data_IF_057414333872
#
_entry.id   IF_057414333872
#
_cell.length_a   1.000
_cell.length_b   1.000
_cell.length_c   1.000
_cell.angle_alpha   90.00
_cell.angle_beta   90.00
_cell.angle_gamma   90.00
#
_symmetry.space_group_name_H-M   'P 1'
#
loop_
_entity.id
_entity.type
_entity.pdbx_description
1 polymer ?
#
# COMPACT_ATOMS: atom_id res chain seq x y z
N UNK A 1 7.40 0.49 18.97
CA UNK A 1 6.33 0.73 18.23
C UNK A 1 5.79 1.22 18.45
N UNK A 2 5.07 1.47 19.87
CA UNK A 2 3.65 2.08 20.13
C UNK A 2 4.14 3.48 20.65
N UNK A 3 5.36 4.03 20.91
CA UNK A 3 5.24 5.65 20.71
C UNK A 3 5.73 6.32 19.27
N UNK A 4 5.46 5.07 18.16
CA UNK A 4 6.53 5.55 17.21
C UNK A 4 5.01 5.66 16.04
N UNK A 5 3.77 4.97 16.22
CA UNK A 5 2.51 4.67 15.58
C UNK A 5 2.69 3.62 14.49
N UNK A 6 2.02 3.95 13.40
CA UNK A 6 1.89 2.88 12.42
C UNK A 6 2.24 3.60 10.73
N UNK A 7 4.26 3.49 11.48
CA UNK A 7 4.84 3.91 10.25
C UNK A 7 5.80 2.70 9.81
N UNK A 8 5.30 1.10 9.55
CA UNK A 8 6.28 0.83 9.29
C UNK A 8 5.66 -0.29 7.71
N UNK A 9 6.26 -0.79 6.93
CA UNK A 9 5.90 -1.62 5.97
C UNK A 9 5.74 -3.10 5.69
N UNK A 10 4.75 -3.44 5.85
CA UNK A 10 5.27 -4.88 5.62
C UNK A 10 5.70 -5.39 4.07
N UNK A 11 6.33 -6.68 4.36
CA UNK A 11 7.19 -6.98 3.89
C UNK A 11 7.01 -8.49 3.46
N UNK A 12 6.19 -9.25 5.04
CA UNK A 12 6.01 -10.20 4.48
C UNK A 12 4.84 -10.68 6.03
N UNK A 13 4.24 -11.68 6.16
CA UNK A 13 3.10 -11.93 7.21
C UNK A 13 4.07 -11.97 8.68
N UNK A 14 4.02 -11.22 9.37
CA UNK A 14 4.18 -10.74 10.44
C UNK A 14 5.97 -10.20 10.31
N UNK A 15 6.28 -10.06 9.00
CA UNK A 15 7.40 -9.23 9.02
C UNK A 15 7.19 -7.92 8.53
N UNK A 16 7.77 -7.08 8.88
CA UNK A 16 7.55 -5.26 8.80
C UNK A 16 9.14 -4.89 8.64
N UNK A 17 9.42 -3.81 7.98
CA UNK A 17 10.69 -3.03 7.92
C UNK A 17 10.10 -1.68 8.74
N UNK A 18 10.37 -0.91 9.62
CA UNK A 18 10.08 -0.24 10.62
C UNK A 18 11.21 0.67 11.24
N UNK A 19 10.92 1.62 11.36
CA UNK A 19 11.72 2.70 12.19
C UNK A 19 11.74 2.11 14.28
N UNK A 20 13.22 2.29 14.02
CA UNK A 20 13.18 2.01 16.07
C UNK A 20 12.82 2.81 16.87
N UNK A 21 12.70 4.20 16.37
CA UNK A 21 13.50 5.27 17.53
C UNK A 21 12.65 6.77 16.90
N UNK A 22 11.72 7.78 18.01
CA UNK A 22 11.00 8.52 16.80
C UNK A 22 12.01 9.60 16.51
N UNK A 23 13.62 9.22 16.32
CA UNK A 23 14.10 10.47 15.78
C UNK A 23 13.75 9.82 14.17
N UNK A 24 14.08 8.61 14.09
CA UNK A 24 14.31 7.68 12.74
C UNK A 24 12.81 7.80 11.80
N UNK A 25 11.69 8.35 12.77
CA UNK A 25 10.70 8.30 11.69
C UNK A 25 10.73 9.46 11.07
N UNK A 26 11.05 10.89 10.69
CA UNK A 26 11.31 11.92 10.46
C UNK A 26 12.18 11.08 9.21
N UNK A 27 13.19 10.61 9.48
CA UNK A 27 14.66 10.04 8.89
C UNK A 27 13.96 9.32 7.35
N UNK A 28 13.24 8.03 8.02
CA UNK A 28 13.06 6.61 7.22
C UNK A 28 11.78 6.56 6.80
N UNK A 29 10.61 7.68 7.38
CA UNK A 29 8.80 6.96 6.96
C UNK A 29 9.09 7.85 5.22
N UNK A 30 7.87 6.92 5.04
CA UNK A 30 7.56 7.10 3.53
C UNK A 30 5.98 7.67 3.40
N UNK A 31 5.97 8.99 3.44
CA UNK A 31 4.92 9.75 3.68
C UNK A 31 3.99 10.01 2.07
N UNK A 32 3.49 8.79 1.96
CA UNK A 32 2.88 8.59 0.61
C UNK A 32 1.27 8.17 1.24
N UNK A 33 0.13 8.84 0.72
CA UNK A 33 -0.87 8.34 1.67
C UNK A 33 -1.47 7.55 0.54
N UNK A 34 -2.77 7.48 1.66
CA UNK A 34 -3.65 6.29 0.43
C UNK A 34 -4.52 6.76 -0.37
N UNK A 35 -4.72 5.91 -1.80
CA UNK A 35 -5.71 6.55 -2.59
C UNK A 35 -6.25 5.07 -3.47
N UNK A 36 -7.49 5.22 -3.43
CA UNK A 36 -8.26 4.26 -4.55
C UNK A 36 -8.56 4.29 -5.82
N UNK A 37 -7.75 5.44 -6.33
CA UNK A 37 -6.71 5.70 -7.37
C UNK A 37 -5.80 6.10 -7.18
N UNK A 38 -4.63 5.86 -7.06
CA UNK A 38 -3.59 5.35 -6.76
C UNK A 38 -2.60 5.98 -8.21
N UNK A 39 -1.32 6.51 -7.65
CA UNK A 39 -0.38 7.31 -9.14
C UNK A 39 0.63 6.46 -9.20
N UNK A 40 1.24 6.02 -7.88
CA UNK A 40 2.29 5.20 -7.93
C UNK A 40 1.93 3.57 -6.99
N UNK A 41 3.05 2.66 -7.55
CA UNK A 41 3.25 1.43 -6.70
C UNK A 41 4.08 0.62 -6.79
N UNK A 42 4.38 -0.82 -6.51
CA UNK A 42 5.72 -1.23 -6.46
C UNK A 42 6.03 -2.09 -7.43
N UNK A 43 7.48 -1.95 -7.20
CA UNK A 43 8.03 -3.39 -7.98
C UNK A 43 8.79 -3.96 -7.25
N UNK A 44 9.32 -5.08 -7.14
CA UNK A 44 9.79 -5.87 -5.84
C UNK A 44 9.26 -5.75 -4.42
N UNK A 45 9.80 -5.35 -3.39
CA UNK A 45 9.37 -5.44 -2.59
C UNK A 45 9.37 -4.21 -1.48
N UNK A 46 10.34 -3.05 -1.82
CA UNK A 46 9.84 -2.20 -1.62
C UNK A 46 10.61 -0.93 -2.58
N UNK A 47 10.32 -0.66 -3.68
CA UNK A 47 10.74 -0.09 -5.01
C UNK A 47 9.21 0.67 -4.94
N UNK A 48 8.98 1.96 -4.68
CA UNK A 48 7.67 2.25 -5.36
C UNK A 48 8.43 3.34 -6.50
N UNK A 49 7.43 2.67 -7.76
CA UNK A 49 7.35 3.18 -9.05
C UNK A 49 5.77 4.29 -9.50
N UNK A 50 5.92 5.09 -10.39
CA UNK A 50 5.18 5.69 -11.34
C UNK A 50 4.29 4.45 -11.61
N UNK A 51 2.95 4.27 -11.77
CA UNK A 51 1.72 3.46 -12.55
C UNK A 51 1.21 4.49 -13.94
N UNK A 52 1.51 5.95 -13.68
CA UNK A 52 1.10 6.29 -14.82
C UNK A 52 1.92 8.34 -15.25
N UNK A 53 2.05 8.68 -15.94
CA UNK A 53 2.69 10.18 -15.55
C UNK A 53 1.66 11.01 -14.28
N UNK A 54 2.85 11.65 -13.72
CA UNK A 54 2.09 12.64 -12.79
C UNK A 54 2.84 13.67 -12.81
N UNK A 55 1.64 14.49 -12.47
CA UNK A 55 1.43 16.46 -12.92
C UNK A 55 2.09 16.48 -11.94
N UNK A 56 2.94 17.84 -12.21
CA UNK A 56 3.45 18.78 -10.85
C UNK A 56 2.57 19.08 -10.09
N UNK A 57 3.00 18.85 -8.82
CA UNK A 57 2.18 19.23 -7.74
C UNK A 57 0.80 18.36 -7.54
N UNK A 58 1.28 17.34 -8.23
CA UNK A 58 0.25 16.12 -7.92
C UNK A 58 0.52 15.36 -6.42
N UNK A 59 -0.42 14.89 -5.86
CA UNK A 59 0.01 14.33 -4.45
C UNK A 59 0.56 12.72 -5.07
N UNK A 60 1.29 12.25 -4.48
CA UNK A 60 1.89 10.94 -4.54
C UNK A 60 1.11 10.00 -3.53
N UNK A 61 0.08 9.12 -4.14
CA UNK A 61 -0.64 8.10 -3.47
C UNK A 61 -0.75 6.83 -4.13
N UNK A 62 -0.42 6.11 -3.14
CA UNK A 62 -0.53 4.27 -3.08
C UNK A 62 -1.92 3.91 -2.66
N UNK A 63 -2.38 2.56 -3.31
CA UNK A 63 -3.72 1.83 -2.59
C UNK A 63 -2.95 1.24 -1.72
N UNK A 64 -3.52 1.09 -0.35
CA UNK A 64 -2.85 -0.01 0.74
C UNK A 64 -2.77 -1.03 0.58
N UNK A 65 -4.20 -1.64 -0.42
CA UNK A 65 -4.49 -3.03 -0.86
C UNK A 65 -2.90 -3.00 -1.72
N UNK A 66 -1.96 -2.97 -1.78
CA UNK A 66 -0.92 -3.03 -2.83
C UNK A 66 0.19 -3.95 -1.79
N UNK A 67 0.29 -3.46 -0.52
CA UNK A 67 1.18 -3.68 0.56
C UNK A 67 0.89 -4.16 1.66
N UNK A 68 -0.56 -4.16 1.96
CA UNK A 68 -0.99 -4.30 3.63
C UNK A 68 -1.99 -5.53 3.41
N UNK A 69 -1.62 -6.51 3.99
CA UNK A 69 -2.55 -7.69 4.39
C UNK A 69 -2.57 -8.25 6.05
N UNK A 70 -2.42 -7.12 6.73
CA UNK A 70 -2.37 -7.60 7.94
C UNK A 70 -3.98 -7.25 8.39
N UNK A 71 -4.13 -7.19 10.08
CA UNK A 71 -5.69 -6.69 10.21
C UNK A 71 -5.80 -4.62 10.59
N UNK A 72 -5.57 -4.36 8.91
CA UNK A 72 -5.49 -2.85 8.34
C UNK A 72 -7.11 -2.45 8.44
N UNK A 73 -7.48 -1.31 8.97
CA UNK A 73 -8.25 -0.65 8.41
C UNK A 73 -8.13 0.90 8.66
N UNK A 74 -8.81 1.79 7.53
CA UNK A 74 -8.44 2.84 7.17
C UNK A 74 -9.98 4.00 6.62
N UNK A 75 -11.03 4.41 7.54
CA UNK A 75 -11.69 5.51 6.86
C UNK A 75 -11.34 6.00 6.00
N UNK A 76 -11.60 6.37 4.74
CA UNK A 76 -10.66 6.47 3.09
C UNK A 76 -11.69 7.66 2.99
N UNK A 77 -10.51 8.81 3.15
CA UNK A 77 -10.93 10.15 2.56
C UNK A 77 -10.41 10.69 1.30
N UNK A 78 -9.85 9.93 0.46
CA UNK A 78 -9.36 10.21 -1.01
C UNK A 78 -9.81 10.74 -1.40
N UNK A 79 -11.31 10.76 -1.58
CA UNK A 79 -11.97 11.74 -2.69
C UNK A 79 -12.37 11.33 -4.16
N UNK A 80 -11.56 10.08 -4.29
CA UNK A 80 -11.64 9.69 -5.61
C UNK A 80 -13.22 8.97 -6.20
N UNK A 81 -13.85 8.94 -7.34
CA UNK A 81 -14.85 8.46 -7.69
C UNK A 81 -14.61 7.04 -7.79
N UNK A 82 -13.71 6.18 -7.26
CA UNK A 82 -13.73 5.07 -7.19
C UNK A 82 -13.13 4.57 -6.14
N UNK A 83 -13.56 5.48 -4.75
CA UNK A 83 -13.24 5.51 -3.41
C UNK A 83 -14.29 4.41 -2.58
N UNK A 84 -13.33 3.35 -2.22
CA UNK A 84 -14.21 2.22 -1.47
C UNK A 84 -14.92 2.88 -0.15
N UNK A 85 -14.47 3.66 0.41
CA UNK A 85 -15.35 4.35 1.56
C UNK A 85 -14.32 4.07 2.95
N UNK A 86 -14.00 2.18 3.14
CA UNK A 86 -13.36 2.21 3.97
C UNK A 86 -12.38 1.19 3.12
N UNK A 87 -11.12 1.39 3.66
CA UNK A 87 -10.29 0.50 3.14
C UNK A 87 -9.21 -0.72 4.42
N UNK A 88 -9.14 -1.64 3.76
CA UNK A 88 -9.19 -2.97 4.69
C UNK A 88 -7.77 -3.59 3.82
N UNK A 89 -7.23 -4.67 5.30
CA UNK A 89 -6.33 -5.64 4.58
C UNK A 89 -6.89 -6.67 3.90
N UNK A 90 -8.06 -6.85 3.91
CA UNK A 90 -8.46 -8.08 2.53
C UNK A 90 -8.49 -7.65 1.55
N UNK A 91 -8.32 -5.87 1.51
CA UNK A 91 -8.80 -5.17 -0.03
C UNK A 91 -7.70 -6.19 -1.45
N UNK A 92 -6.83 -6.56 -1.09
CA UNK A 92 -5.79 -6.96 -1.91
C UNK A 92 -6.92 -8.21 -2.83
N UNK A 93 -7.69 -8.71 -1.99
CA UNK A 93 -8.64 -9.66 -2.68
C UNK A 93 -9.67 -9.54 -3.74
N UNK A 94 -10.13 -7.95 -3.87
CA UNK A 94 -10.46 -7.73 -4.56
C UNK A 94 -10.70 -7.37 -6.20
N UNK A 95 -11.46 -8.34 -6.84
CA UNK A 95 -10.68 -8.98 -8.05
C UNK A 95 -10.96 -7.00 -8.83
N UNK A 96 -11.56 -6.14 -8.63
CA UNK A 96 -11.12 -4.70 -9.34
C UNK A 96 -9.86 -4.09 -8.73
N UNK A 97 -9.33 -4.53 -7.64
CA UNK A 97 -7.86 -3.88 -7.06
C UNK A 97 -7.25 -4.49 -8.07
N UNK A 98 -7.14 -5.82 -7.69
CA UNK A 98 -5.95 -6.65 -8.69
C UNK A 98 -5.81 -6.59 -10.31
N UNK A 99 -7.12 -6.50 -10.86
CA UNK A 99 -7.18 -5.66 -12.28
C UNK A 99 -6.56 -4.25 -12.42
N UNK A 100 -6.92 -3.58 -11.30
CA UNK A 100 -6.39 -2.05 -11.26
C UNK A 100 -5.06 -1.88 -11.33
N UNK A 101 -4.29 -2.80 -10.58
CA UNK A 101 -2.94 -2.92 -9.90
C UNK A 101 -2.33 -3.68 -10.63
N UNK A 102 -3.13 -4.61 -11.31
CA UNK A 102 -1.74 -5.64 -11.80
C UNK A 102 -0.14 -5.35 -12.29
N UNK A 103 0.73 -6.11 -11.25
CA UNK A 103 2.13 -5.94 -11.46
C UNK A 103 2.21 -5.28 -10.79
N UNK A 104 1.57 -4.25 -9.91
CA UNK A 104 2.34 -2.77 -8.87
C UNK A 104 2.08 -3.23 -7.52
N UNK A 105 2.12 -4.92 -6.80
CA UNK A 105 1.85 -5.19 -5.76
C UNK A 105 3.24 -5.03 -5.13
N UNK A 106 3.42 -5.08 -4.08
CA UNK A 106 4.66 -5.32 -3.21
C UNK A 106 4.78 -7.03 -3.85
N UNK A 107 5.81 -7.29 -3.38
CA UNK A 107 5.98 -8.75 -4.37
C UNK A 107 5.47 -9.79 -3.22
N UNK A 108 5.46 -9.74 -1.87
CA UNK A 108 4.75 -10.40 -1.03
C UNK A 108 2.91 -10.86 -1.65
N UNK A 109 2.64 -9.80 -1.62
CA UNK A 109 1.07 -9.55 -1.78
C UNK A 109 0.77 -9.94 -3.00
N UNK A 110 1.78 -9.88 -4.03
CA UNK A 110 1.82 -10.03 -5.70
C UNK A 110 1.57 -12.02 -5.47
N UNK A 111 2.52 -12.69 -4.91
CA UNK A 111 2.52 -13.66 -4.37
C UNK A 111 1.45 -14.51 -3.55
N UNK A 112 0.71 -13.46 -2.66
CA UNK A 112 -0.33 -14.33 -2.14
C UNK A 112 -1.63 -14.57 -3.39
N UNK A 113 -2.00 -13.44 -3.92
CA UNK A 113 -2.42 -13.06 -5.34
C UNK A 113 -2.96 -14.53 -6.14
N UNK A 114 -1.09 -14.48 -6.49
CA UNK A 114 -0.94 -15.64 -7.40
C UNK A 114 -1.43 -16.96 -7.03
N UNK A 115 -0.95 -17.17 -5.52
CA UNK A 115 -1.40 -18.71 -5.36
C UNK A 115 -2.83 -18.57 -4.88
N UNK A 116 -3.43 -17.87 -4.48
CA UNK A 116 -4.78 -17.67 -4.34
C UNK A 116 -6.22 -18.20 -5.65
N UNK A 117 -5.28 -17.63 -6.85
CA UNK A 117 -5.89 -17.68 -8.14
C UNK A 117 -5.07 -19.24 -8.76
N UNK A 118 -4.73 -20.01 -8.24
CA UNK A 118 -3.79 -21.43 -8.13
C UNK A 118 -5.25 -22.77 -7.76
N UNK A 119 -5.68 -22.00 -6.97
CA UNK A 119 -6.61 -22.72 -6.33
C UNK A 119 -8.12 -22.68 -6.29
#
# INVERSE_FOLDING_TARGET
TAEIGDQSLQIHDDLYLSPRTVDEVDETSIRINHSCNANVGFRGQVLYVAIRDIEVDEELCHDYAMDRTDDYRLECACGTLSCRGTVTGEDWRLPEVQARYEGFFVEYVADKIRRAAAD
#
